data_IF_655713443207
#
_entry.id   IF_655713443207
#
_cell.length_a   1.000
_cell.length_b   1.000
_cell.length_c   1.000
_cell.angle_alpha   90.00
_cell.angle_beta   90.00
_cell.angle_gamma   90.00
#
_symmetry.space_group_name_H-M   'P 1'
#
loop_
_entity.id
_entity.type
_entity.pdbx_description
1 polymer ?
#
# COMPACT_ATOMS: atom_id res chain seq x y z
N UNK A 1 -54.73 30.68 47.72
CA UNK A 1 -55.36 29.49 48.70
C UNK A 1 -53.83 28.06 47.88
N UNK A 2 -53.38 27.68 48.89
CA UNK A 2 -52.66 26.18 48.43
C UNK A 2 -53.31 24.97 47.52
N UNK A 3 -52.23 24.01 47.44
CA UNK A 3 -51.23 23.83 46.93
C UNK A 3 -51.35 22.20 45.91
N UNK A 4 -49.77 22.30 45.52
CA UNK A 4 -49.20 20.71 45.74
C UNK A 4 -49.90 19.72 44.57
N UNK A 5 -48.69 19.34 43.64
CA UNK A 5 -47.87 18.01 43.36
C UNK A 5 -46.80 18.27 42.57
N UNK A 6 -45.35 18.19 43.06
CA UNK A 6 -44.79 17.19 43.08
C UNK A 6 -44.32 15.88 42.36
N UNK A 7 -43.42 15.93 41.54
CA UNK A 7 -43.33 14.48 41.67
C UNK A 7 -41.46 14.65 40.99
N UNK A 8 -40.65 13.40 42.14
CA UNK A 8 -39.71 13.71 42.30
C UNK A 8 -39.16 12.09 41.38
N UNK A 9 -37.52 11.89 40.70
CA UNK A 9 -36.85 11.20 40.15
C UNK A 9 -35.73 11.82 39.86
N UNK A 10 -34.30 11.93 40.18
CA UNK A 10 -33.71 11.29 40.48
C UNK A 10 -32.05 10.49 40.00
N UNK A 11 -31.13 11.62 40.52
CA UNK A 11 -29.53 11.64 40.11
C UNK A 11 -29.11 10.25 40.60
N UNK A 12 -28.86 9.53 40.06
CA UNK A 12 -28.05 8.70 40.42
C UNK A 12 -26.43 8.41 39.61
N UNK A 13 -25.24 9.10 40.40
CA UNK A 13 -23.98 8.70 39.84
C UNK A 13 -23.66 6.99 40.89
N UNK A 14 -23.24 6.28 40.24
CA UNK A 14 -22.56 5.18 40.85
C UNK A 14 -20.90 5.62 40.08
N UNK A 15 -20.31 5.55 41.32
CA UNK A 15 -18.21 5.83 40.62
C UNK A 15 -18.56 4.17 41.41
N UNK A 16 -17.40 3.63 40.41
CA UNK A 16 -16.84 2.20 40.39
C UNK A 16 -16.29 2.43 40.93
N UNK A 17 -15.46 1.55 42.27
CA UNK A 17 -14.45 1.41 43.08
C UNK A 17 -13.34 0.42 42.66
N UNK A 18 -12.09 1.33 42.80
CA UNK A 18 -10.89 0.58 41.97
C UNK A 18 -10.32 -0.79 42.57
N UNK A 19 -11.39 -1.43 43.72
CA UNK A 19 -10.84 -2.57 43.93
C UNK A 19 -11.36 -3.58 43.20
N UNK A 20 -12.51 -3.34 42.02
CA UNK A 20 -12.69 -4.14 41.37
C UNK A 20 -12.01 -4.46 39.73
N UNK A 21 -11.35 -3.18 39.78
CA UNK A 21 -10.18 -3.48 38.78
C UNK A 21 -9.16 -4.97 38.46
N UNK A 22 -8.75 -4.93 39.74
CA UNK A 22 -7.62 -5.78 39.57
C UNK A 22 -8.08 -7.65 39.96
N UNK A 23 -9.03 -7.75 39.70
CA UNK A 23 -9.13 -9.31 39.79
C UNK A 23 -9.59 -10.23 38.29
N UNK A 24 -9.20 -8.95 37.38
CA UNK A 24 -9.75 -9.54 35.76
C UNK A 24 -8.32 -9.63 34.80
N UNK A 25 -7.15 -9.31 35.93
CA UNK A 25 -6.05 -10.14 35.45
C UNK A 25 -5.26 -10.74 35.99
N UNK A 26 -5.84 -11.85 36.77
CA UNK A 26 -5.05 -12.88 37.54
C UNK A 26 -5.44 -14.24 37.34
N UNK A 27 -6.56 -14.62 36.38
CA UNK A 27 -6.85 -15.39 35.53
C UNK A 27 -7.02 -15.35 33.99
N UNK A 28 -5.27 -15.48 33.29
CA UNK A 28 -5.15 -16.41 31.91
C UNK A 28 -3.54 -16.58 31.84
N UNK A 29 -3.48 -17.59 32.87
CA UNK A 29 -1.88 -17.83 32.38
C UNK A 29 -1.87 -19.68 33.18
N UNK A 30 -2.31 -20.56 31.78
CA UNK A 30 -2.08 -21.74 31.69
C UNK A 30 -1.92 -22.20 30.23
N UNK A 31 -0.51 -22.51 29.77
CA UNK A 31 -0.03 -23.54 28.99
C UNK A 31 -0.55 -23.59 27.79
N UNK A 32 0.38 -23.08 26.96
CA UNK A 32 0.52 -23.70 25.55
C UNK A 32 1.18 -24.94 25.39
N UNK A 33 0.48 -25.97 24.62
CA UNK A 33 1.22 -26.66 24.02
C UNK A 33 1.57 -26.34 22.31
N UNK A 34 2.64 -27.06 21.58
CA UNK A 34 2.97 -26.58 20.66
C UNK A 34 2.29 -27.63 19.63
N UNK A 35 1.92 -26.94 18.41
CA UNK A 35 1.47 -28.11 17.68
C UNK A 35 2.35 -28.52 16.07
N UNK A 36 2.52 -29.91 16.24
CA UNK A 36 3.43 -31.27 15.78
C UNK A 36 3.84 -30.84 14.20
N UNK A 37 4.71 -30.80 13.98
CA UNK A 37 5.54 -31.19 12.55
C UNK A 37 4.88 -32.41 12.50
N UNK A 38 3.95 -32.41 10.64
CA UNK A 38 3.24 -33.31 9.58
C UNK A 38 4.86 -33.32 9.23
N UNK A 39 5.17 -34.19 9.26
CA UNK A 39 6.23 -35.27 8.35
C UNK A 39 5.30 -36.09 7.58
N UNK A 40 4.86 -35.81 6.65
CA UNK A 40 4.49 -36.89 5.24
C UNK A 40 5.57 -37.18 3.92
N UNK A 41 5.40 -38.11 4.57
CA UNK A 41 6.60 -39.28 3.91
C UNK A 41 5.94 -39.83 2.55
N UNK A 42 6.41 -38.95 1.70
CA UNK A 42 6.58 -39.49 0.15
C UNK A 42 7.05 -40.62 -0.07
N UNK A 43 6.76 -42.08 -0.53
CA UNK A 43 7.47 -43.15 -0.98
C UNK A 43 7.65 -43.10 -2.21
N UNK A 44 9.05 -43.42 -2.29
CA UNK A 44 9.73 -42.94 -4.18
C UNK A 44 9.21 -44.92 -4.79
N UNK A 45 8.23 -44.63 -5.79
CA UNK A 45 8.54 -45.60 -7.21
C UNK A 45 8.94 -45.01 -8.58
N UNK A 46 9.88 -45.74 -8.87
CA UNK A 46 10.41 -45.72 -10.16
C UNK A 46 9.37 -46.12 -11.41
N UNK A 47 9.52 -46.21 -12.48
CA UNK A 47 9.84 -46.84 -13.06
C UNK A 47 10.87 -46.83 -14.61
N UNK A 48 11.64 -46.80 -15.05
CA UNK A 48 12.65 -47.23 -15.79
C UNK A 48 11.80 -47.95 -16.89
N UNK A 49 11.89 -47.48 -18.40
CA UNK A 49 11.90 -48.05 -19.57
C UNK A 49 12.14 -47.12 -20.84
N UNK A 50 13.53 -47.67 -21.10
CA UNK A 50 13.97 -47.49 -22.40
C UNK A 50 12.88 -47.48 -24.00
N UNK A 51 14.10 -46.69 -24.80
CA UNK A 51 14.18 -46.63 -25.94
C UNK A 51 13.48 -45.70 -26.68
N UNK A 52 13.97 -44.76 -27.61
CA UNK A 52 15.05 -45.36 -28.40
C UNK A 52 14.99 -43.54 -29.54
N UNK A 53 16.34 -43.57 -29.88
CA UNK A 53 16.32 -42.59 -30.94
C UNK A 53 15.92 -42.78 -32.41
N UNK A 54 15.53 -41.84 -33.36
CA UNK A 54 16.15 -41.97 -34.64
C UNK A 54 17.14 -40.72 -35.20
N UNK A 55 17.88 -40.56 -36.10
CA UNK A 55 18.54 -40.03 -36.55
C UNK A 55 18.41 -38.59 -37.39
N UNK A 56 19.09 -37.88 -37.71
CA UNK A 56 19.06 -37.27 -39.43
C UNK A 56 18.13 -35.98 -39.44
N UNK A 57 18.65 -34.83 -40.23
CA UNK A 57 20.21 -34.62 -40.94
C UNK A 57 20.39 -33.42 -40.98
N UNK A 58 21.91 -33.06 -41.16
CA UNK A 58 22.43 -32.13 -41.74
C UNK A 58 22.19 -31.18 -42.94
N UNK A 59 21.96 -29.81 -42.49
CA UNK A 59 21.93 -29.19 -44.00
C UNK A 59 22.83 -27.70 -43.74
N UNK A 60 23.78 -28.28 -44.08
CA UNK A 60 25.23 -26.81 -44.22
C UNK A 60 24.44 -25.93 -45.23
N UNK A 61 24.77 -24.74 -45.28
CA UNK A 61 25.32 -23.92 -46.11
C UNK A 61 26.21 -22.32 -45.60
N UNK A 62 27.08 -22.77 -46.32
CA UNK A 62 28.08 -21.80 -45.86
C UNK A 62 28.33 -20.71 -47.42
N UNK A 63 28.53 -19.63 -46.66
CA UNK A 63 29.24 -18.54 -48.04
C UNK A 63 30.05 -17.75 -47.25
N UNK A 64 31.57 -18.01 -47.36
CA UNK A 64 32.61 -17.43 -47.71
C UNK A 64 32.15 -15.84 -48.91
N UNK A 65 32.83 -14.69 -48.45
CA UNK A 65 34.02 -14.29 -47.39
C UNK A 65 33.70 -12.61 -48.05
N UNK A 66 34.39 -12.26 -46.96
CA UNK A 66 35.19 -10.43 -47.39
C UNK A 66 34.95 -9.39 -47.82
N UNK A 67 35.47 -8.44 -46.93
CA UNK A 67 36.31 -7.57 -46.90
C UNK A 67 37.27 -6.92 -45.72
N UNK A 68 37.93 -6.60 -45.85
CA UNK A 68 39.18 -5.98 -44.66
C UNK A 68 39.34 -4.63 -44.86
N UNK A 69 38.72 -4.00 -43.84
CA UNK A 69 39.71 -3.11 -43.07
C UNK A 69 40.98 -2.27 -43.12
N UNK A 70 40.55 -1.32 -42.98
CA UNK A 70 41.53 0.18 -42.17
C UNK A 70 40.87 1.03 -41.82
N UNK A 71 41.14 1.15 -40.05
CA UNK A 71 42.17 1.34 -39.11
C UNK A 71 42.66 2.77 -38.95
N UNK A 72 43.08 3.07 -37.78
CA UNK A 72 43.30 4.02 -36.80
C UNK A 72 41.96 4.69 -36.46
N UNK A 73 42.12 4.95 -34.72
CA UNK A 73 43.20 4.74 -33.70
C UNK A 73 43.16 5.50 -32.08
N UNK A 74 42.99 4.50 -31.34
CA UNK A 74 44.05 5.51 -30.04
C UNK A 74 42.33 5.59 -28.75
N UNK A 75 42.20 5.46 -28.04
CA UNK A 75 43.34 5.17 -26.71
C UNK A 75 42.80 4.59 -25.54
N UNK A 76 44.10 3.54 -24.80
CA UNK A 76 43.08 3.03 -23.64
C UNK A 76 43.13 4.52 -22.49
N UNK A 77 42.29 3.99 -21.75
CA UNK A 77 43.09 4.61 -20.20
C UNK A 77 41.74 3.99 -19.21
N UNK A 78 41.54 3.47 -18.43
CA UNK A 78 41.55 3.70 -16.77
C UNK A 78 40.18 3.26 -16.23
N UNK A 79 40.52 2.17 -15.00
CA UNK A 79 39.12 2.58 -14.34
C UNK A 79 38.95 3.37 -13.34
N UNK A 80 37.77 3.79 -13.37
CA UNK A 80 37.42 4.74 -12.01
C UNK A 80 35.66 4.89 -11.61
N UNK A 81 35.41 3.98 -10.64
CA UNK A 81 34.35 4.21 -10.16
C UNK A 81 34.06 5.27 -9.71
N UNK A 82 32.48 5.63 -10.15
CA UNK A 82 32.07 6.80 -10.26
C UNK A 82 31.03 6.42 -9.34
N UNK A 83 30.81 6.35 -7.99
CA UNK A 83 29.72 6.26 -7.02
C UNK A 83 28.67 7.48 -7.34
N UNK A 84 28.08 7.84 -7.63
CA UNK A 84 27.19 8.52 -8.05
C UNK A 84 26.22 8.73 -6.72
N UNK A 85 26.44 9.38 -6.32
CA UNK A 85 25.89 10.06 -4.47
C UNK A 85 24.82 11.06 -4.74
N UNK A 86 23.64 10.33 -4.96
CA UNK A 86 22.28 11.40 -5.63
C UNK A 86 22.15 11.80 -4.07
N UNK A 87 23.11 12.75 -3.83
CA UNK A 87 22.20 13.75 -2.68
C UNK A 87 20.92 14.41 -3.40
N UNK A 88 19.95 14.71 -1.82
CA UNK A 88 18.48 15.12 -2.49
C UNK A 88 18.39 16.26 -2.55
N UNK A 89 17.92 16.37 -4.24
CA UNK A 89 17.80 17.70 -4.83
C UNK A 89 15.80 18.14 -3.76
N UNK A 90 15.93 19.30 -3.43
CA UNK A 90 15.49 19.79 -2.64
C UNK A 90 13.80 19.81 -2.34
N UNK A 91 13.87 20.29 -1.04
CA UNK A 91 12.29 20.91 -0.21
C UNK A 91 11.62 20.68 -0.77
N UNK A 92 10.68 20.70 -1.53
CA UNK A 92 9.60 20.57 -2.00
C UNK A 92 8.57 20.07 -1.19
N UNK A 93 7.53 20.33 -0.74
CA UNK A 93 6.33 20.08 0.51
C UNK A 93 5.66 19.15 -0.79
N UNK A 94 5.22 17.87 -1.06
CA UNK A 94 4.23 17.25 -2.14
C UNK A 94 3.04 17.83 -2.20
N UNK A 95 2.65 18.12 -3.12
CA UNK A 95 1.60 19.02 -3.66
C UNK A 95 -0.02 18.73 -2.28
N UNK A 96 -0.33 17.44 -2.48
CA UNK A 96 -0.92 17.07 -1.63
C UNK A 96 -1.20 17.14 -0.18
N UNK A 97 0.03 16.77 0.44
CA UNK A 97 0.49 16.87 2.29
C UNK A 97 0.30 18.72 2.52
N UNK A 98 0.48 19.50 1.46
CA UNK A 98 -0.02 20.69 1.59
C UNK A 98 -1.38 21.69 1.59
N UNK A 99 -2.02 20.72 1.01
CA UNK A 99 -3.75 20.80 1.04
C UNK A 99 -4.29 20.28 2.07
N UNK A 100 -3.57 19.54 3.39
CA UNK A 100 -4.02 18.96 4.78
C UNK A 100 -3.56 19.92 5.75
N UNK A 101 -2.85 21.77 6.00
CA UNK A 101 -2.34 22.04 7.08
C UNK A 101 -3.16 21.61 8.77
N UNK A 102 -4.45 21.12 8.97
CA UNK A 102 -4.71 20.66 10.12
C UNK A 102 -4.45 19.73 10.73
N UNK A 103 -4.83 18.60 9.81
CA UNK A 103 -4.33 17.56 9.93
C UNK A 103 -2.56 17.17 9.94
N UNK A 104 -1.85 17.43 9.07
CA UNK A 104 -0.36 17.48 8.52
C UNK A 104 0.41 18.68 8.67
N UNK A 105 0.59 19.23 9.78
CA UNK A 105 1.13 20.74 9.53
C UNK A 105 2.68 20.41 9.80
N UNK A 106 3.19 19.23 10.32
CA UNK A 106 4.71 18.89 9.38
C UNK A 106 5.04 18.70 8.02
N UNK A 107 3.88 18.45 7.61
CA UNK A 107 4.18 18.08 6.26
C UNK A 107 4.29 16.48 6.03
N UNK A 108 5.03 16.86 5.18
CA UNK A 108 5.39 15.14 3.90
C UNK A 108 7.01 14.69 4.70
N UNK A 109 7.17 13.38 5.27
CA UNK A 109 8.29 12.65 5.45
C UNK A 109 9.88 13.03 4.46
N UNK A 110 10.69 13.43 5.31
CA UNK A 110 11.51 13.14 6.60
C UNK A 110 10.59 13.66 7.49
N UNK A 111 9.83 15.13 7.81
CA UNK A 111 10.02 16.25 8.91
C UNK A 111 8.52 15.95 9.45
N UNK A 112 7.49 15.20 8.76
CA UNK A 112 6.45 14.67 9.16
C UNK A 112 6.36 13.08 9.04
N UNK A 113 5.10 12.75 9.58
CA UNK A 113 4.85 11.08 9.91
C UNK A 113 4.44 10.38 8.35
N UNK A 114 4.95 9.34 8.12
CA UNK A 114 4.44 8.42 7.35
C UNK A 114 2.75 8.32 7.36
N UNK A 115 2.57 7.48 8.82
CA UNK A 115 1.35 7.53 8.91
C UNK A 115 0.11 8.18 9.21
N UNK A 116 -0.86 8.41 8.71
CA UNK A 116 -1.42 9.78 9.10
C UNK A 116 -3.09 9.23 9.47
N UNK A 117 -3.48 9.90 10.45
CA UNK A 117 -4.17 10.14 11.45
C UNK A 117 -6.19 10.09 10.23
N UNK A 118 -6.30 9.23 9.60
CA UNK A 118 -7.82 9.12 8.63
C UNK A 118 -8.61 9.46 9.24
N UNK A 119 -8.76 9.90 10.59
CA UNK A 119 -10.16 10.56 11.16
C UNK A 119 -10.14 12.03 10.32
N UNK A 120 -9.02 12.75 11.28
CA UNK A 120 -8.41 14.18 11.25
C UNK A 120 -8.45 13.99 9.57
N UNK A 121 -8.11 13.47 8.91
CA UNK A 121 -8.11 13.18 7.41
C UNK A 121 -9.55 13.81 6.95
N UNK A 122 -10.02 12.84 7.28
CA UNK A 122 -11.74 12.74 6.54
C UNK A 122 -12.42 13.97 6.87
N UNK A 123 -12.12 14.53 8.07
CA UNK A 123 -12.68 15.81 8.51
C UNK A 123 -12.39 17.02 7.88
N UNK A 124 -11.08 17.03 7.76
CA UNK A 124 -10.68 18.16 6.53
C UNK A 124 -11.15 18.23 5.97
N UNK A 125 -10.91 17.17 4.98
CA UNK A 125 -11.01 16.84 3.32
C UNK A 125 -13.04 17.09 3.42
N UNK A 126 -13.95 17.25 3.67
CA UNK A 126 -14.94 17.53 4.06
C UNK A 126 -15.26 18.76 4.52
N UNK A 127 -14.18 19.53 5.44
CA UNK A 127 -14.23 20.97 5.25
C UNK A 127 -13.89 21.97 4.20
N UNK A 128 -12.76 21.28 3.36
CA UNK A 128 -12.12 21.73 2.16
C UNK A 128 -13.03 21.69 0.81
N UNK A 129 -13.73 20.55 0.67
CA UNK A 129 -14.96 20.05 -0.43
C UNK A 129 -16.71 21.41 0.05
N UNK A 130 -16.60 21.15 1.48
CA UNK A 130 -17.58 22.12 1.57
C UNK A 130 -17.45 23.67 1.26
N UNK A 131 -16.50 23.85 1.11
CA UNK A 131 -15.94 25.29 0.95
C UNK A 131 -15.61 25.67 -0.58
N UNK A 132 -15.28 23.94 -1.13
CA UNK A 132 -15.39 24.28 -3.13
C UNK A 132 -16.44 24.46 -3.24
N UNK A 133 -17.42 24.26 -3.12
CA UNK A 133 -18.70 23.62 -3.77
C UNK A 133 -19.61 24.75 -4.79
N UNK A 134 -19.24 24.52 -5.84
CA UNK A 134 -20.09 25.60 -7.15
C UNK A 134 -21.60 26.52 -6.27
N UNK A 135 -22.11 25.70 -5.13
CA UNK A 135 -23.07 26.50 -4.98
C UNK A 135 -23.15 27.69 -4.45
N UNK A 136 -22.22 28.59 -3.74
CA UNK A 136 -21.73 29.11 -3.32
C UNK A 136 -21.75 30.41 -4.09
N UNK A 137 -21.86 30.13 -5.55
CA UNK A 137 -21.59 30.85 -7.00
C UNK A 137 -22.95 31.25 -7.61
N UNK A 138 -23.86 30.74 -7.37
CA UNK A 138 -25.34 31.09 -7.63
C UNK A 138 -26.00 32.20 -7.10
N UNK A 139 -25.61 33.27 -8.40
CA UNK A 139 -26.34 34.94 -8.30
C UNK A 139 -27.23 34.27 -8.95
N UNK A 140 -28.72 34.11 -8.64
CA UNK A 140 -29.80 33.37 -9.72
C UNK A 140 -30.17 34.87 -10.31
N UNK A 141 -29.63 34.69 -11.66
CA UNK A 141 -29.77 34.97 -12.86
C UNK A 141 -29.87 33.90 -14.04
N UNK A 142 -31.00 34.22 -15.27
CA UNK A 142 -30.98 32.96 -16.19
C UNK A 142 -30.05 33.39 -17.01
N UNK A 143 -28.64 33.93 -17.17
CA UNK A 143 -27.78 33.81 -18.15
C UNK A 143 -26.45 33.89 -17.10
N UNK A 144 -25.68 33.29 -17.14
CA UNK A 144 -24.68 32.49 -16.52
C UNK A 144 -23.66 33.48 -17.20
N UNK A 145 -22.95 34.30 -16.29
CA UNK A 145 -21.81 35.28 -17.33
C UNK A 145 -20.52 34.37 -16.80
N UNK A 146 -19.50 34.62 -18.01
CA UNK A 146 -18.46 34.13 -18.58
C UNK A 146 -17.46 33.76 -17.00
N UNK A 147 -17.19 35.23 -15.92
CA UNK A 147 -17.20 34.72 -14.56
C UNK A 147 -17.51 33.87 -14.01
N UNK A 148 -18.72 33.55 -14.16
CA UNK A 148 -19.64 32.57 -13.01
C UNK A 148 -19.08 31.21 -13.76
N UNK A 149 -18.87 30.69 -15.35
CA UNK A 149 -18.48 29.80 -15.66
C UNK A 149 -16.77 29.21 -15.29
N UNK A 150 -16.61 30.01 -15.18
CA UNK A 150 -14.58 30.44 -15.26
C UNK A 150 -14.73 30.43 -13.29
N UNK A 151 -15.83 30.79 -12.51
CA UNK A 151 -15.19 30.50 -11.63
C UNK A 151 -16.45 28.87 -10.82
N UNK A 152 -16.95 28.60 -11.66
CA UNK A 152 -17.29 27.02 -11.77
C UNK A 152 -16.82 26.04 -11.75
N UNK A 153 -15.79 26.74 -13.11
CA UNK A 153 -14.84 25.31 -13.34
C UNK A 153 -13.21 25.48 -12.04
N UNK A 154 -13.30 26.46 -12.21
CA UNK A 154 -12.20 26.45 -10.93
C UNK A 154 -12.44 25.74 -9.78
N UNK A 155 -14.23 25.95 -9.28
CA UNK A 155 -14.35 25.02 -8.09
C UNK A 155 -14.42 23.81 -8.43
N UNK A 156 -14.76 23.29 -9.59
CA UNK A 156 -14.63 21.75 -10.20
C UNK A 156 -13.41 21.35 -10.00
N UNK A 157 -12.23 22.49 -10.52
CA UNK A 157 -10.86 21.65 -10.85
C UNK A 157 -10.46 21.48 -9.07
N UNK A 158 -10.99 22.53 -8.32
CA UNK A 158 -10.04 22.55 -6.88
C UNK A 158 -10.82 20.92 -6.50
N UNK A 159 -11.57 20.73 -6.42
CA UNK A 159 -12.13 19.77 -5.34
C UNK A 159 -12.06 18.53 -6.39
N UNK A 160 -11.87 18.23 -7.52
CA UNK A 160 -11.19 17.18 -7.97
C UNK A 160 -9.59 17.14 -7.83
N UNK A 161 -8.76 18.17 -7.50
CA UNK A 161 -7.95 17.96 -6.78
C UNK A 161 -7.91 17.34 -5.14
N UNK A 162 -8.95 18.24 -4.36
CA UNK A 162 -8.83 17.63 -3.17
C UNK A 162 -9.62 16.31 -2.90
N UNK A 163 -10.56 15.80 -3.68
CA UNK A 163 -10.67 14.53 -3.60
C UNK A 163 -9.28 13.18 -4.36
N UNK A 164 -8.83 13.96 -4.87
CA UNK A 164 -7.72 12.86 -5.29
C UNK A 164 -6.40 12.84 -4.45
N UNK A 165 -6.07 13.66 -3.68
CA UNK A 165 -5.23 14.51 -2.42
C UNK A 165 -5.97 13.51 -1.22
N UNK A 166 -7.09 13.36 -0.86
CA UNK A 166 -8.13 12.54 -0.45
C UNK A 166 -8.13 10.69 -0.27
N UNK A 167 -7.96 10.59 -1.16
CA UNK A 167 -7.80 8.95 -2.30
C UNK A 167 -6.30 8.74 -1.62
N UNK A 168 -5.11 9.36 -2.15
CA UNK A 168 -4.11 8.70 -2.17
C UNK A 168 -4.00 8.99 -0.91
N UNK A 169 -3.90 9.90 -0.10
CA UNK A 169 -3.10 10.29 1.32
C UNK A 169 -3.99 9.15 2.42
N UNK A 170 -5.24 8.70 1.89
CA UNK A 170 -5.96 8.06 2.60
C UNK A 170 -5.81 6.47 2.42
N UNK A 171 -4.96 5.78 1.63
CA UNK A 171 -4.86 4.69 1.41
C UNK A 171 -2.71 4.77 1.34
N UNK A 172 -2.40 3.71 2.27
CA UNK A 172 -0.88 3.71 2.77
C UNK A 172 -0.64 3.38 1.67
N UNK A 173 -0.95 2.26 0.27
CA UNK A 173 0.23 1.90 -0.70
C UNK A 173 -0.33 3.13 -1.69
N UNK A 174 -1.17 4.22 -1.80
CA UNK A 174 -0.83 4.93 -2.50
C UNK A 174 -0.27 6.46 -2.47
N UNK A 175 -0.53 6.53 -1.09
CA UNK A 175 0.81 7.45 -0.11
C UNK A 175 1.90 7.26 -0.20
N UNK A 176 2.58 5.33 -0.11
CA UNK A 176 3.89 5.47 -0.20
C UNK A 176 4.13 5.64 -1.81
N UNK A 177 3.54 5.07 -3.13
CA UNK A 177 3.59 5.37 -4.14
C UNK A 177 3.87 6.82 -4.88
N UNK A 178 2.74 7.73 -4.52
CA UNK A 178 2.68 9.25 -4.34
C UNK A 178 4.08 9.61 -3.87
N UNK A 179 4.69 9.21 -2.55
CA UNK A 179 5.87 10.06 -2.07
C UNK A 179 7.04 9.73 -2.71
N UNK A 180 7.39 8.19 -3.35
CA UNK A 180 8.32 7.61 -4.22
C UNK A 180 8.39 8.66 -5.39
N UNK A 181 7.27 8.83 -6.08
CA UNK A 181 6.90 9.74 -7.08
C UNK A 181 7.35 11.20 -7.18
N UNK A 182 6.67 12.04 -6.09
CA UNK A 182 6.90 13.28 -5.87
C UNK A 182 8.20 13.38 -5.36
N UNK A 183 8.91 12.75 -4.68
CA UNK A 183 10.71 13.23 -3.93
C UNK A 183 11.32 12.79 -4.25
N UNK A 184 11.53 11.52 -5.21
CA UNK A 184 12.35 10.89 -5.67
C UNK A 184 12.04 10.40 -6.83
N UNK A 185 11.16 10.86 -7.60
CA UNK A 185 10.99 10.53 -9.34
C UNK A 185 10.77 9.10 -9.39
N UNK A 186 10.45 8.42 -8.74
CA UNK A 186 10.43 6.57 -8.49
C UNK A 186 8.61 6.49 -9.05
N UNK A 187 8.14 5.84 -10.14
CA UNK A 187 6.67 5.34 -10.17
C UNK A 187 6.89 4.40 -10.22
N UNK A 188 6.27 3.69 -9.05
CA UNK A 188 5.83 2.04 -8.87
C UNK A 188 4.28 1.82 -9.33
N UNK A 189 3.58 3.21 -9.73
CA UNK A 189 2.17 2.57 -10.45
C UNK A 189 2.49 1.95 -11.32
N UNK A 190 3.16 1.90 -12.21
CA UNK A 190 2.60 1.17 -13.26
C UNK A 190 3.42 -0.06 -14.06
N UNK A 191 4.38 -0.23 -12.63
CA UNK A 191 5.42 -1.91 -12.46
C UNK A 191 4.08 -2.66 -11.92
N UNK A 192 3.69 -2.74 -13.05
CA UNK A 192 2.25 -3.95 -13.23
C UNK A 192 3.61 -5.34 -12.25
N UNK A 193 4.50 -5.98 -12.99
CA UNK A 193 4.85 -7.05 -13.09
C UNK A 193 6.02 -7.43 -11.75
N UNK A 194 6.44 -6.73 -11.34
CA UNK A 194 7.42 -6.62 -10.29
C UNK A 194 8.60 -7.31 -10.79
N UNK A 195 8.99 -7.21 -12.39
CA UNK A 195 10.12 -8.15 -13.04
C UNK A 195 10.95 -7.08 -14.00
N UNK A 196 10.39 -5.56 -14.11
CA UNK A 196 11.18 -4.76 -15.26
C UNK A 196 11.61 -3.50 -15.28
N UNK A 197 11.76 -2.71 -13.90
CA UNK A 197 12.07 -1.76 -13.43
C UNK A 197 13.14 -2.11 -12.01
N UNK A 198 14.49 -2.53 -12.17
CA UNK A 198 15.16 -2.36 -11.44
C UNK A 198 15.22 -2.49 -9.88
N UNK A 199 15.10 -3.87 -9.82
CA UNK A 199 16.23 -4.01 -8.38
C UNK A 199 14.30 -5.15 -7.60
N UNK A 200 14.73 -6.15 -7.55
CA UNK A 200 13.93 -6.99 -6.50
C UNK A 200 13.67 -8.18 -7.54
N UNK A 201 14.18 -9.46 -7.58
CA UNK A 201 13.62 -10.55 -7.49
C UNK A 201 12.74 -11.09 -6.24
N UNK A 202 10.98 -10.72 -6.62
CA UNK A 202 10.48 -10.66 -5.69
C UNK A 202 11.05 -11.50 -4.56
N UNK A 203 10.81 -11.41 -2.85
CA UNK A 203 11.28 -12.16 -2.05
C UNK A 203 10.74 -13.91 -2.46
N UNK A 204 11.25 -15.21 -1.99
CA UNK A 204 10.85 -16.25 -2.12
C UNK A 204 9.67 -16.26 -1.21
N UNK A 205 9.95 -15.56 0.07
CA UNK A 205 9.35 -16.24 1.18
C UNK A 205 8.07 -15.22 1.34
N UNK A 206 8.13 -14.09 0.74
CA UNK A 206 6.89 -13.68 0.64
C UNK A 206 5.88 -13.82 -0.51
N UNK A 207 6.41 -14.29 -1.68
CA UNK A 207 5.47 -14.96 -2.89
C UNK A 207 4.78 -16.45 -1.80
N UNK A 208 5.69 -17.05 -1.18
CA UNK A 208 4.71 -18.11 -0.41
C UNK A 208 4.13 -17.84 0.62
N UNK A 209 4.38 -16.85 1.11
CA UNK A 209 2.95 -16.37 1.89
C UNK A 209 2.05 -15.48 1.58
N UNK A 210 1.95 -14.99 0.40
CA UNK A 210 0.85 -14.41 -0.61
C UNK A 210 0.23 -15.47 -1.10
N UNK A 211 0.45 -16.95 -1.41
CA UNK A 211 0.15 -17.46 -1.92
C UNK A 211 -0.66 -18.28 -0.73
N UNK A 212 -0.16 -18.97 0.33
CA UNK A 212 -0.88 -19.32 1.42
C UNK A 212 -2.04 -18.49 1.72
N UNK A 213 -2.11 -17.42 1.96
CA UNK A 213 -2.70 -16.20 2.16
C UNK A 213 -4.20 -16.34 1.31
N UNK A 214 -3.52 -16.43 -0.13
CA UNK A 214 -4.68 -16.78 -1.22
C UNK A 214 -5.65 -18.12 -0.91
N UNK A 215 -5.06 -19.33 -0.58
CA UNK A 215 -5.51 -20.37 -0.51
C UNK A 215 -6.31 -20.67 0.61
N UNK A 216 -6.28 -19.90 1.51
CA UNK A 216 -7.00 -19.71 3.00
C UNK A 216 -8.04 -18.78 2.53
N UNK A 217 -7.99 -17.88 1.48
CA UNK A 217 -9.11 -16.78 1.31
C UNK A 217 -9.91 -17.88 0.12
N UNK A 218 -9.62 -18.96 -0.84
CA UNK A 218 -10.16 -19.60 -1.92
C UNK A 218 -10.95 -20.50 -0.99
N UNK A 219 -10.36 -20.99 0.21
CA UNK A 219 -10.98 -22.20 0.96
C UNK A 219 -12.17 -21.82 1.88
N UNK A 220 -12.30 -20.72 2.54
CA UNK A 220 -13.34 -19.88 3.08
C UNK A 220 -14.62 -20.39 2.99
N UNK A 221 -15.16 -20.76 3.88
CA UNK A 221 -16.62 -20.90 3.42
C UNK A 221 -17.73 -20.36 4.21
N UNK A 222 -16.88 -19.13 5.03
CA UNK A 222 -17.76 -18.28 5.99
C UNK A 222 -16.97 -17.27 6.31
N UNK A 223 -17.45 -16.11 6.30
CA UNK A 223 -16.59 -15.04 6.43
C UNK A 223 -15.54 -15.13 8.10
N UNK A 224 -16.10 -15.75 8.93
CA UNK A 224 -15.31 -15.78 10.42
C UNK A 224 -14.14 -16.71 10.04
N UNK A 225 -13.57 -17.53 8.69
CA UNK A 225 -12.66 -18.18 8.28
C UNK A 225 -11.53 -17.49 8.35
N UNK A 226 -11.70 -16.10 7.40
CA UNK A 226 -10.79 -15.05 7.43
C UNK A 226 -10.63 -13.89 8.20
N UNK A 227 -11.47 -14.36 9.50
CA UNK A 227 -10.66 -13.29 10.42
C UNK A 227 -9.12 -13.22 11.63
N UNK A 228 -8.83 -14.35 11.73
CA UNK A 228 -7.68 -14.46 11.80
C UNK A 228 -6.54 -14.10 10.63
N UNK A 229 -6.84 -13.80 9.27
CA UNK A 229 -6.34 -13.72 8.31
C UNK A 229 -5.97 -12.43 7.81
N UNK A 230 -7.31 -11.54 8.22
CA UNK A 230 -7.72 -10.52 8.08
C UNK A 230 -6.57 -9.69 9.78
N UNK A 231 -6.56 -10.13 10.69
CA UNK A 231 -5.86 -9.74 12.17
C UNK A 231 -4.50 -9.60 11.74
N UNK A 232 -3.96 -10.81 11.11
CA UNK A 232 -2.46 -10.78 10.89
C UNK A 232 -2.36 -9.97 9.71
N UNK A 233 -2.97 -10.04 8.09
CA UNK A 233 -2.55 -8.84 6.90
C UNK A 233 -2.45 -7.42 7.72
N UNK A 234 -3.73 -7.06 8.77
CA UNK A 234 -3.46 -5.48 8.95
C UNK A 234 -2.20 -5.63 9.98
N UNK A 235 -1.66 -6.57 10.80
CA UNK A 235 -0.10 -6.43 11.54
C UNK A 235 0.76 -6.27 10.12
N UNK A 236 0.58 -7.28 9.24
CA UNK A 236 1.54 -7.03 8.10
C UNK A 236 1.80 -5.42 7.47
N UNK A 237 0.37 -4.96 7.16
CA UNK A 237 0.31 -3.77 7.19
C UNK A 237 0.95 -2.49 7.59
N UNK A 238 0.58 -3.01 9.00
CA UNK A 238 0.94 -1.78 9.74
C UNK A 238 2.87 -1.98 9.61
N UNK A 239 3.36 -2.98 10.14
CA UNK A 239 4.94 -3.06 10.26
C UNK A 239 5.63 -2.48 8.62
N UNK A 240 4.76 -2.80 7.85
CA UNK A 240 5.58 -2.51 6.30
C UNK A 240 5.42 -0.53 5.98
N UNK A 241 4.43 -0.64 7.09
CA UNK A 241 4.19 1.18 7.11
C UNK A 241 4.88 1.56 8.12
N UNK A 242 5.45 1.08 9.08
CA UNK A 242 6.81 1.74 10.11
C UNK A 242 7.99 1.17 9.24
N UNK A 243 8.26 0.59 8.52
CA UNK A 243 9.44 0.43 7.60
C UNK A 243 9.87 1.50 6.50
N UNK A 244 8.46 1.84 6.16
CA UNK A 244 8.20 2.44 4.80
C UNK A 244 8.56 4.23 5.51
N UNK A 245 8.26 4.54 6.41
CA UNK A 245 8.42 5.55 7.66
C UNK A 245 9.75 5.69 8.17
N UNK A 246 10.70 4.45 8.68
CA UNK A 246 11.78 4.71 8.71
C UNK A 246 12.97 4.85 7.68
N UNK A 247 12.57 4.03 6.63
CA UNK A 247 13.37 3.87 5.29
C UNK A 247 13.47 5.37 4.69
N UNK A 248 12.50 6.45 4.78
CA UNK A 248 12.14 7.89 4.09
C UNK A 248 12.98 8.52 5.28
N UNK A 249 12.36 8.22 6.65
CA UNK A 249 13.34 8.74 7.20
C UNK A 249 14.96 9.05 7.58
N UNK A 250 15.71 7.78 7.15
CA UNK A 250 17.07 7.66 7.63
C UNK A 250 17.39 7.86 5.47
N UNK A 251 16.55 8.02 4.73
CA UNK A 251 16.46 8.48 2.94
C UNK A 251 17.01 7.09 2.50
N UNK A 252 16.61 6.16 3.14
CA UNK A 252 16.87 4.64 2.01
C UNK A 252 15.58 4.43 1.32
N UNK A 253 16.55 4.94 -0.14
CA UNK A 253 15.25 5.18 -1.00
C UNK A 253 14.64 3.11 -1.60
N UNK A 254 15.71 2.66 -1.72
CA UNK A 254 16.13 1.32 -2.12
C UNK A 254 14.82 0.57 -0.88
N UNK A 255 14.61 0.89 0.19
CA UNK A 255 14.20 0.09 0.99
C UNK A 255 13.26 0.40 0.92
N UNK A 256 12.83 1.95 1.18
CA UNK A 256 11.23 2.40 0.90
C UNK A 256 10.63 1.36 -0.25
N UNK A 257 11.53 1.66 -1.39
CA UNK A 257 10.65 1.17 -2.72
C UNK A 257 10.53 -0.42 -2.05
N UNK A 258 11.15 -1.46 -1.58
CA UNK A 258 10.78 -2.51 -1.33
C UNK A 258 10.00 -2.78 -0.75
N UNK A 259 10.10 -2.01 0.68
CA UNK A 259 8.70 -2.61 1.47
C UNK A 259 7.29 -1.97 0.69
N UNK A 260 7.46 -0.64 -0.28
CA UNK A 260 5.93 0.01 -1.12
C UNK A 260 5.67 -1.70 -1.99
N UNK A 261 6.66 -2.40 -2.23
CA UNK A 261 6.17 -3.59 -3.33
C UNK A 261 5.45 -4.57 -2.07
N UNK A 262 6.30 -5.16 -1.25
CA UNK A 262 5.77 -5.47 -0.12
C UNK A 262 3.90 -5.49 0.29
N UNK A 263 4.42 -3.59 0.62
CA UNK A 263 2.68 -3.30 1.24
C UNK A 263 1.51 -3.45 -0.13
N UNK A 264 2.44 -3.46 -1.21
CA UNK A 264 1.26 -4.11 -2.39
C UNK A 264 0.43 -5.08 -2.25
N UNK A 265 1.08 -6.06 -2.17
CA UNK A 265 0.82 -7.69 -2.27
C UNK A 265 0.02 -8.03 -0.49
N UNK A 266 0.32 -7.39 0.57
CA UNK A 266 -1.05 -6.93 1.75
C UNK A 266 -2.22 -6.44 1.32
N UNK A 267 -1.91 -5.20 0.61
CA UNK A 267 -3.20 -4.48 0.61
C UNK A 267 -3.84 -5.03 -0.39
N UNK A 268 -3.53 -5.68 -1.44
CA UNK A 268 -4.16 -6.93 -2.50
C UNK A 268 -4.90 -8.17 -1.41
N UNK A 269 -4.09 -8.44 -0.54
CA UNK A 269 -5.12 -9.54 0.50
C UNK A 269 -5.85 -9.05 1.49
N UNK A 270 -5.67 -8.05 1.48
CA UNK A 270 -6.49 -7.28 2.43
C UNK A 270 -8.06 -7.17 1.77
N UNK A 271 -8.01 -6.24 0.51
CA UNK A 271 -9.18 -6.11 -0.54
C UNK A 271 -9.49 -7.57 -1.08
N UNK A 272 -8.74 -8.68 -1.24
CA UNK A 272 -9.37 -10.47 -1.09
C UNK A 272 -10.32 -10.53 -0.38
N UNK A 273 -10.21 -10.12 0.77
CA UNK A 273 -10.78 -10.17 2.24
C UNK A 273 -11.95 -9.94 2.33
N UNK A 274 -11.74 -8.09 2.22
CA UNK A 274 -12.70 -7.47 2.01
C UNK A 274 -14.38 -7.39 0.65
N UNK A 275 -13.65 -8.12 -0.21
CA UNK A 275 -13.99 -8.42 -1.47
C UNK A 275 -14.66 -9.73 -1.05
N UNK A 276 -14.14 -10.81 -0.19
CA UNK A 276 -14.87 -12.12 -0.47
C UNK A 276 -16.43 -12.41 -0.10
N UNK A 277 -16.35 -13.48 -1.33
CA UNK A 277 -18.19 -13.62 -1.31
C UNK A 277 -18.43 -15.30 -1.55
N UNK A 278 -19.48 -15.71 -0.37
CA UNK A 278 -19.36 -16.95 -0.54
C UNK A 278 -19.74 -17.76 -2.43
N UNK A 279 -19.17 -18.55 -2.51
CA UNK A 279 -18.95 -19.08 -4.00
C UNK A 279 -18.77 -17.95 -5.63
N UNK A 280 -18.21 -16.33 -4.90
CA UNK A 280 -17.96 -15.92 -6.17
C UNK A 280 -16.15 -15.97 -6.07
N UNK A 281 -15.43 -16.52 -6.96
CA UNK A 281 -13.91 -16.99 -7.08
C UNK A 281 -13.65 -15.81 -6.82
N UNK A 282 -12.89 -15.47 -5.87
CA UNK A 282 -11.77 -14.53 -5.97
C UNK A 282 -10.88 -13.94 -6.77
N UNK A 283 -10.99 -12.88 -7.48
CA UNK A 283 -9.80 -12.70 -8.46
C UNK A 283 -9.09 -11.27 -7.86
N UNK A 284 -7.74 -11.99 -7.60
CA UNK A 284 -7.06 -10.80 -7.35
C UNK A 284 -6.10 -10.45 -8.03
N UNK A 285 -5.81 -9.03 -8.42
CA UNK A 285 -4.76 -8.38 -9.44
C UNK A 285 -3.56 -8.54 -8.82
N UNK A 286 -2.47 -9.50 -9.20
CA UNK A 286 -0.81 -8.91 -8.68
C UNK A 286 -0.42 -7.51 -9.25
#
# INVERSE_FOLDING_TARGET
>A
MRPSMISRSGRAASQLCTACRNEAIRTSSKNFPAPASFALALKATRPTSTQQQPQSKAISRRWITTWRSTSSSSSAATAAESSSNQTPKQNKTPPYYALFPQTLPDGAPPNGPFKIDLRSLKREFLRLQAASHPDFHHSGGSSQSEAELAARRNAEKASAIINAAYKTLSSPLLRAQYLLSELYGINLADDESGSQSGGGATDPELLMTVLEAREVIEEAEREEDLEELRGVNEGRIEEAEERISEALKAGDIDAAREETVRLRYWVNIRDGIQNWEKGRGVVLHH
#
